data_IF_394592180889
#
_entry.id   IF_394592180889
#
_cell.length_a   1.000
_cell.length_b   1.000
_cell.length_c   1.000
_cell.angle_alpha   90.00
_cell.angle_beta   90.00
_cell.angle_gamma   90.00
#
_symmetry.space_group_name_H-M   'P 1'
#
loop_
_entity.id
_entity.type
_entity.pdbx_description
1 polymer ?
#
# COMPACT_ATOMS: atom_id res chain seq x y z
N UNK A 1 -15.14 -20.51 1.02
CA UNK A 1 -13.54 -21.49 1.67
C UNK A 1 -12.39 -21.27 0.22
N UNK A 2 -12.14 -20.31 -0.13
CA UNK A 2 -10.77 -20.04 -1.22
C UNK A 2 -10.29 -19.09 -0.48
N UNK A 3 -9.34 -19.58 0.05
CA UNK A 3 -8.32 -18.41 0.97
C UNK A 3 -6.97 -18.93 1.26
N UNK A 4 -6.87 -19.84 1.70
CA UNK A 4 -5.55 -20.81 2.03
C UNK A 4 -4.51 -21.52 1.12
N UNK A 5 -5.02 -21.16 -0.18
CA UNK A 5 -4.21 -21.76 -1.06
C UNK A 5 -3.69 -21.21 -2.13
N UNK A 6 -3.02 -19.78 -1.55
CA UNK A 6 -2.72 -18.73 -2.43
C UNK A 6 -1.31 -18.47 -2.22
N UNK A 7 -1.25 -18.75 -0.79
CA UNK A 7 0.41 -18.04 -0.23
C UNK A 7 1.47 -18.60 -0.43
N UNK A 8 1.33 -19.99 -0.80
CA UNK A 8 2.64 -20.99 -1.35
C UNK A 8 3.27 -20.44 -2.43
N UNK A 9 2.49 -19.37 -3.58
CA UNK A 9 3.14 -19.11 -4.83
C UNK A 9 3.94 -17.66 -4.40
N UNK A 10 3.59 -17.09 -3.37
CA UNK A 10 3.83 -15.43 -3.01
C UNK A 10 5.35 -15.58 -2.33
N UNK A 11 5.66 -16.46 -1.79
CA UNK A 11 6.68 -16.24 -0.24
C UNK A 11 6.14 -15.90 0.61
N UNK A 12 5.10 -15.50 1.05
CA UNK A 12 5.06 -14.90 2.60
C UNK A 12 5.03 -15.41 3.17
N UNK A 13 4.85 -14.59 4.24
CA UNK A 13 5.49 -15.33 6.09
C UNK A 13 4.49 -14.87 6.95
N UNK A 14 3.89 -15.81 7.75
CA UNK A 14 3.04 -15.35 8.98
C UNK A 14 3.75 -14.90 10.07
N UNK A 15 3.71 -14.09 11.11
CA UNK A 15 4.53 -14.23 12.30
C UNK A 15 3.17 -14.18 13.69
N UNK A 16 3.97 -14.61 14.75
CA UNK A 16 3.36 -14.11 15.42
C UNK A 16 3.51 -13.50 17.14
N UNK A 17 2.21 -12.33 17.25
CA UNK A 17 2.97 -11.71 18.34
C UNK A 17 3.89 -12.10 20.23
N UNK A 18 4.80 -11.87 20.20
CA UNK A 18 5.54 -12.20 21.07
C UNK A 18 5.32 -12.50 22.47
N UNK A 19 4.54 -11.90 22.87
CA UNK A 19 3.72 -11.53 24.08
C UNK A 19 2.55 -12.29 24.51
N UNK A 20 1.60 -12.08 23.21
CA UNK A 20 0.34 -12.67 23.42
C UNK A 20 0.15 -13.84 22.70
N UNK A 21 1.19 -14.82 22.06
CA UNK A 21 1.52 -15.92 21.48
C UNK A 21 0.28 -16.21 20.43
N UNK A 22 -0.77 -14.86 19.92
CA UNK A 22 -1.69 -15.03 19.39
C UNK A 22 -1.21 -14.90 17.75
N UNK A 23 -1.59 -15.05 16.04
CA UNK A 23 -1.16 -14.82 15.15
C UNK A 23 -1.61 -13.81 15.12
N UNK A 24 -0.21 -12.78 14.16
CA UNK A 24 -0.32 -11.83 13.61
C UNK A 24 -1.49 -11.56 12.52
N UNK A 25 -2.17 -10.11 12.17
CA UNK A 25 -3.12 -10.34 11.37
C UNK A 25 -2.84 -10.64 9.53
N UNK A 26 -1.39 -10.20 9.76
CA UNK A 26 -0.71 -9.78 8.47
C UNK A 26 -0.03 -10.76 8.12
N UNK A 27 0.30 -11.60 6.33
CA UNK A 27 1.23 -12.29 6.51
C UNK A 27 1.99 -10.60 5.93
N UNK A 28 3.67 -11.56 5.68
CA UNK A 28 4.52 -10.30 4.62
C UNK A 28 5.18 -10.95 4.20
N UNK A 29 6.25 -10.31 3.03
CA UNK A 29 7.18 -10.71 2.33
C UNK A 29 8.41 -9.42 2.06
N UNK A 30 9.33 -9.35 2.46
CA UNK A 30 9.98 -8.51 2.03
C UNK A 30 11.19 -8.65 1.02
N UNK A 31 11.57 -7.52 0.16
CA UNK A 31 12.12 -7.65 -0.86
C UNK A 31 13.15 -6.37 -0.86
N UNK A 32 14.45 -7.20 -0.55
CA UNK A 32 15.87 -5.80 0.30
C UNK A 32 15.56 -5.23 1.52
N UNK A 33 15.91 -4.25 1.64
CA UNK A 33 16.02 -3.79 3.09
C UNK A 33 14.99 -2.47 2.96
N UNK A 34 14.24 -2.38 1.98
CA UNK A 34 13.76 -1.17 1.61
C UNK A 34 12.45 -1.14 1.18
N UNK A 35 12.08 -2.20 0.91
CA UNK A 35 10.48 -2.59 0.50
C UNK A 35 9.93 -4.19 1.38
N UNK A 36 8.76 -4.07 1.53
CA UNK A 36 7.90 -4.80 1.72
C UNK A 36 6.85 -4.84 1.35
N UNK A 37 5.99 -6.35 1.01
CA UNK A 37 4.41 -6.18 1.01
C UNK A 37 3.84 -7.06 2.36
N UNK A 38 2.93 -6.68 2.34
CA UNK A 38 2.16 -6.83 3.85
C UNK A 38 0.76 -7.32 3.65
N UNK A 39 -0.22 -8.80 3.51
CA UNK A 39 -1.35 -8.52 3.13
C UNK A 39 -2.48 -8.94 4.32
N UNK A 40 -3.58 -8.30 4.37
CA UNK A 40 -4.21 -8.36 5.74
C UNK A 40 -6.07 -8.83 5.31
N UNK A 41 -5.93 -10.24 5.23
CA UNK A 41 -7.24 -10.62 5.27
C UNK A 41 -8.33 -10.51 5.95
N UNK A 42 -8.85 -9.34 6.96
CA UNK A 42 -9.61 -9.30 7.61
C UNK A 42 -10.26 -7.39 7.40
N UNK A 43 -11.39 -7.75 7.87
CA UNK A 43 -11.97 -6.30 7.45
C UNK A 43 -12.23 -5.32 8.69
N UNK A 44 -11.89 -6.47 9.75
CA UNK A 44 -12.09 -5.48 11.23
C UNK A 44 -11.20 -4.26 11.38
N UNK A 45 -10.02 -3.98 10.77
CA UNK A 45 -9.19 -2.71 10.97
C UNK A 45 -9.80 -1.53 9.38
N UNK A 46 -9.94 -2.42 8.49
CA UNK A 46 -9.26 -1.77 6.95
C UNK A 46 -10.68 -1.78 6.33
N UNK A 47 -11.73 -2.34 6.35
CA UNK A 47 -13.33 -2.58 5.85
C UNK A 47 -13.39 -3.53 5.18
N UNK A 48 -12.09 -3.83 4.78
CA UNK A 48 -11.92 -5.04 3.41
C UNK A 48 -10.46 -5.67 3.64
N UNK A 49 -10.31 -6.74 2.62
CA UNK A 49 -8.67 -7.45 2.25
C UNK A 49 -7.82 -5.77 2.14
N UNK A 50 -6.75 -6.15 2.42
CA UNK A 50 -5.91 -4.55 2.60
C UNK A 50 -4.54 -5.50 1.76
N UNK A 51 -3.91 -4.64 0.90
CA UNK A 51 -2.56 -5.29 0.47
C UNK A 51 -1.91 -4.06 0.81
N UNK A 52 -0.43 -3.75 1.72
CA UNK A 52 0.12 -2.80 1.28
C UNK A 52 1.61 -2.58 0.86
N UNK A 53 2.04 -1.62 0.33
CA UNK A 53 3.26 -1.96 -0.13
C UNK A 53 4.15 -1.06 1.41
N UNK A 54 4.93 -1.47 1.90
CA UNK A 54 5.39 -0.55 2.89
C UNK A 54 7.15 -0.22 2.97
N UNK A 55 7.20 0.56 3.12
CA UNK A 55 8.46 1.47 2.95
C UNK A 55 9.33 2.14 4.01
N UNK A 56 10.36 0.95 3.78
CA UNK A 56 11.36 1.17 4.83
C UNK A 56 10.92 0.89 6.45
N UNK A 57 9.97 0.11 6.50
CA UNK A 57 9.16 0.01 7.88
C UNK A 57 8.05 0.86 8.17
N UNK A 58 7.90 2.06 7.35
CA UNK A 58 7.24 3.11 8.13
C UNK A 58 6.38 3.99 7.17
N UNK A 59 6.83 3.78 6.19
CA UNK A 59 5.56 4.05 5.31
C UNK A 59 4.57 3.64 4.41
N UNK A 60 3.40 3.41 4.71
CA UNK A 60 2.36 2.09 4.64
C UNK A 60 1.26 3.06 3.20
N UNK A 61 1.56 2.34 1.56
CA UNK A 61 0.61 2.51 0.74
C UNK A 61 -0.31 1.16 0.75
N UNK A 62 -1.25 2.01 1.22
CA UNK A 62 -2.17 0.59 1.05
C UNK A 62 -3.74 0.75 0.34
N UNK A 63 -3.67 -0.63 -0.32
CA UNK A 63 -4.76 -0.63 -1.41
C UNK A 63 -5.80 -1.96 -1.10
N UNK A 64 -6.83 -1.31 -1.41
CA UNK A 64 -7.94 -2.20 -1.04
C UNK A 64 -8.25 -3.68 -1.84
N UNK A 65 -8.01 -4.79 -1.18
CA UNK A 65 -8.29 -5.99 -2.01
C UNK A 65 -6.86 -6.89 -1.60
N UNK A 66 -6.98 -8.17 -2.14
CA UNK A 66 -5.55 -9.17 -2.71
C UNK A 66 -4.90 -8.72 -3.55
N UNK A 67 -3.92 -8.00 -3.77
CA UNK A 67 -2.69 -7.42 -4.63
C UNK A 67 -1.57 -8.52 -4.15
N UNK A 68 -1.83 -9.31 -3.50
CA UNK A 68 -0.74 -9.82 -3.12
C UNK A 68 0.51 -10.57 -3.61
N UNK A 69 -0.16 -11.39 -4.91
CA UNK A 69 0.76 -11.77 -5.60
C UNK A 69 0.76 -10.96 -6.89
N UNK A 70 0.50 -10.27 -7.30
CA UNK A 70 1.08 -9.18 -8.30
C UNK A 70 2.03 -8.31 -7.41
N UNK A 71 1.65 -7.80 -6.56
CA UNK A 71 2.55 -6.80 -5.91
C UNK A 71 4.16 -7.07 -5.48
N UNK A 72 3.84 -9.28 -5.19
CA UNK A 72 5.28 -9.84 -4.96
C UNK A 72 5.97 -9.74 -5.84
N UNK A 73 5.31 -9.56 -7.19
CA UNK A 73 6.08 -10.42 -8.46
C UNK A 73 6.54 -9.45 -9.03
N UNK A 74 5.99 -7.93 -8.79
CA UNK A 74 6.40 -6.64 -9.51
C UNK A 74 7.69 -6.44 -8.40
N UNK A 75 8.01 -6.74 -7.22
CA UNK A 75 8.60 -6.15 -5.87
C UNK A 75 9.79 -7.00 -7.23
N UNK A 76 9.54 -8.55 -7.03
CA UNK A 76 10.96 -9.26 -7.29
C UNK A 76 11.62 -8.90 -9.18
N UNK A 77 10.84 -7.89 -9.79
CA UNK A 77 11.45 -7.87 -10.98
C UNK A 77 12.01 -6.46 -10.63
N UNK A 78 11.05 -5.57 -10.18
CA UNK A 78 11.31 -4.24 -10.34
C UNK A 78 11.71 -3.05 -9.33
N UNK A 79 11.39 -4.28 -7.98
CA UNK A 79 11.99 -3.47 -6.75
C UNK A 79 10.49 -2.19 -6.46
N UNK A 80 11.25 -1.59 -5.44
CA UNK A 80 10.54 -0.06 -4.85
C UNK A 80 9.94 0.39 -5.85
N UNK A 81 10.56 0.69 -7.64
CA UNK A 81 9.87 1.67 -8.34
C UNK A 81 8.88 1.06 -9.44
N UNK A 82 8.44 -0.38 -9.61
CA UNK A 82 7.69 -1.68 -9.52
C UNK A 82 6.25 -0.95 -8.99
N UNK A 83 6.76 -1.20 -7.30
CA UNK A 83 5.74 -1.22 -6.85
C UNK A 83 4.91 0.16 -6.26
N UNK A 84 5.83 1.16 -6.91
CA UNK A 84 4.96 2.63 -6.68
C UNK A 84 4.00 2.45 -8.34
N UNK A 85 4.85 1.93 -9.43
CA UNK A 85 3.80 2.06 -10.60
C UNK A 85 2.50 1.60 -10.29
N UNK A 86 2.61 0.41 -9.75
CA UNK A 86 1.66 -0.53 -9.52
C UNK A 86 0.57 0.15 -8.64
N UNK A 87 1.29 0.97 -7.50
CA UNK A 87 -0.01 1.76 -7.05
C UNK A 87 -0.51 2.54 -8.03
N UNK A 88 -0.05 3.65 -8.38
CA UNK A 88 0.02 4.17 -9.42
C UNK A 88 -1.20 4.01 -10.06
N UNK A 89 -1.10 2.98 -10.66
CA UNK A 89 -1.85 2.29 -11.80
C UNK A 89 -3.49 1.96 -10.89
N UNK A 90 -3.03 1.36 -9.56
CA UNK A 90 -4.71 1.09 -8.89
C UNK A 90 -5.14 2.09 -7.57
N UNK A 91 -4.41 3.76 -7.91
CA UNK A 91 -4.64 4.64 -6.96
C UNK A 91 -6.36 4.88 -6.73
N UNK A 92 -7.35 4.24 -7.56
CA UNK A 92 -8.58 4.39 -7.23
C UNK A 92 -9.09 3.70 -5.85
N UNK A 93 -8.19 2.29 -5.90
CA UNK A 93 -8.24 1.27 -5.17
C UNK A 93 -7.54 2.09 -3.37
N UNK A 94 -6.62 2.66 -3.65
CA UNK A 94 -6.37 3.62 -2.24
C UNK A 94 -7.68 3.46 -1.09
N UNK A 95 -6.57 2.37 0.21
CA UNK A 95 -7.27 2.66 1.21
C UNK A 95 -7.71 4.00 1.87
N UNK A 96 -8.73 4.72 2.39
CA UNK A 96 -8.70 5.57 2.83
C UNK A 96 -7.17 5.75 4.57
N UNK A 97 -6.94 5.18 4.66
CA UNK A 97 -5.66 4.81 6.07
C UNK A 97 -4.92 4.90 5.26
N UNK A 98 -4.23 4.86 3.74
CA UNK A 98 -3.33 4.98 3.04
C UNK A 98 -2.98 6.19 3.40
N UNK A 99 -1.02 5.96 3.48
CA UNK A 99 -0.17 7.68 3.72
C UNK A 99 0.05 8.38 2.25
N UNK A 100 -0.51 7.61 1.29
CA UNK A 100 0.34 8.35 0.20
C UNK A 100 -0.33 9.88 -0.12
N UNK A 101 -1.03 10.41 0.15
CA UNK A 101 -1.25 11.39 0.44
C UNK A 101 -0.15 12.20 1.59
N UNK A 102 0.12 12.15 2.49
CA UNK A 102 1.14 13.00 3.66
C UNK A 102 2.24 12.72 2.53
N UNK A 103 2.74 11.36 2.75
CA UNK A 103 4.35 10.56 2.27
C UNK A 103 4.58 11.43 0.35
N UNK A 104 3.76 12.21 -0.12
CA UNK A 104 3.81 12.87 -1.46
C UNK A 104 3.88 14.25 -1.44
N UNK A 105 3.18 14.74 -0.05
CA UNK A 105 3.38 16.16 0.23
C UNK A 105 1.81 16.96 -0.69
N UNK A 106 1.03 16.13 -0.35
CA UNK A 106 -0.67 16.60 -1.04
C UNK A 106 -1.06 16.77 0.02
N UNK A 107 -0.69 16.43 1.17
CA UNK A 107 -1.39 16.87 2.40
C UNK A 107 -0.33 16.86 3.31
N UNK A 108 -0.93 17.78 4.53
CA UNK A 108 0.28 17.93 5.84
C UNK A 108 0.75 16.51 6.51
N UNK A 109 2.14 16.61 6.14
CA UNK A 109 3.13 15.45 6.60
C UNK A 109 3.31 15.41 8.31
N UNK A 110 2.74 15.10 9.59
CA UNK A 110 3.40 15.74 10.68
C UNK A 110 4.28 14.48 11.55
N UNK A 111 3.96 13.42 10.52
CA UNK A 111 5.04 12.40 10.83
C UNK A 111 6.26 12.17 9.98
N UNK A 112 6.74 13.33 8.81
CA UNK A 112 7.82 13.25 8.51
C UNK A 112 7.99 11.78 7.62
N UNK A 113 6.75 11.25 6.80
CA UNK A 113 7.22 10.51 5.83
C UNK A 113 7.65 10.62 4.43
N UNK A 114 7.45 12.49 3.77
CA UNK A 114 8.16 11.95 2.74
C UNK A 114 9.82 12.23 2.40
N UNK A 115 10.32 12.62 3.42
CA UNK A 115 11.91 12.29 3.36
C UNK A 115 12.22 10.80 3.15
N UNK A 116 11.51 9.80 3.86
CA UNK A 116 11.65 8.28 3.27
C UNK A 116 11.14 7.84 2.09
N UNK A 117 9.96 8.70 1.98
CA UNK A 117 9.44 8.17 0.05
C UNK A 117 10.38 8.96 -0.83
N UNK A 118 11.03 10.35 -0.69
CA UNK A 118 11.85 10.52 -1.29
C UNK A 118 13.04 9.92 -1.48
N UNK A 119 13.36 9.35 -0.22
CA UNK A 119 14.98 8.08 -0.14
C UNK A 119 14.91 7.25 -0.86
N UNK A 120 13.95 6.66 -0.76
CA UNK A 120 13.45 5.25 -1.47
C UNK A 120 12.93 4.65 -2.71
N UNK A 121 11.98 5.58 -3.14
CA UNK A 121 11.53 6.23 -4.44
C UNK A 121 12.06 7.09 -5.37
N UNK A 122 12.49 8.23 -4.81
CA UNK A 122 13.17 9.25 -6.00
C UNK A 122 11.58 10.56 -5.70
N UNK A 123 12.56 11.41 -6.46
CA UNK A 123 11.55 12.39 -6.89
C UNK A 123 10.57 12.28 -8.25
N UNK A 124 10.92 11.44 -9.02
CA UNK A 124 9.95 11.35 -10.41
C UNK A 124 8.67 10.28 -9.69
N UNK A 125 9.09 9.64 -8.71
CA UNK A 125 8.00 8.73 -8.54
C UNK A 125 6.80 9.27 -7.33
N UNK A 126 7.20 9.81 -6.63
CA UNK A 126 7.00 11.05 -5.59
C UNK A 126 6.22 11.68 -6.36
N UNK A 127 6.45 12.43 -7.61
CA UNK A 127 5.33 13.46 -8.22
C UNK A 127 4.37 12.48 -9.01
N UNK A 128 4.89 11.42 -9.40
CA UNK A 128 3.89 10.65 -10.56
C UNK A 128 2.69 10.22 -9.24
N UNK A 129 3.14 9.25 -8.04
CA UNK A 129 1.81 9.13 -6.81
C UNK A 129 0.77 10.64 -6.38
N UNK A 130 1.91 11.58 -6.32
CA UNK A 130 1.02 12.72 -5.87
C UNK A 130 0.22 13.10 -7.01
N UNK A 131 0.26 13.02 -8.36
CA UNK A 131 -0.25 13.55 -9.59
C UNK A 131 -1.50 12.69 -9.45
N UNK A 132 -1.27 11.37 -9.64
CA UNK A 132 -2.74 10.39 -9.32
C UNK A 132 -3.28 10.15 -8.30
N UNK A 133 -2.93 10.93 -7.15
CA UNK A 133 -3.69 11.16 -5.78
C UNK A 133 -4.69 12.74 -6.51
N UNK A 134 -4.09 13.31 -6.17
CA UNK A 134 -4.50 14.97 -6.51
C UNK A 134 -5.99 14.40 -7.70
N UNK A 135 -5.23 13.97 -8.90
CA UNK A 135 -6.71 13.56 -9.84
C UNK A 135 -7.70 12.58 -9.18
N UNK A 136 -7.22 11.74 -8.20
CA UNK A 136 -8.48 10.83 -7.77
C UNK A 136 -9.24 11.95 -6.72
N UNK A 137 -8.89 12.22 -6.40
CA UNK A 137 -9.17 13.23 -5.46
C UNK A 137 -10.34 14.53 -5.94
N UNK A 138 -10.13 14.96 -7.27
CA UNK A 138 -10.84 16.13 -7.93
C UNK A 138 -11.76 15.15 -8.42
N UNK A 139 -11.49 14.10 -8.95
CA UNK A 139 -12.92 13.17 -9.57
C UNK A 139 -13.71 12.61 -8.48
N UNK A 140 -13.33 12.49 -7.38
CA UNK A 140 -14.49 11.77 -5.95
C UNK A 140 -15.04 13.31 -5.59
N UNK A 141 -14.64 14.95 -5.84
CA UNK A 141 -14.95 15.98 -5.92
C UNK A 141 -16.47 16.24 -6.84
N UNK A 142 -16.44 15.55 -8.14
CA UNK A 142 -17.50 16.02 -9.41
C UNK A 142 -18.41 14.75 -9.15
N UNK A 143 -18.21 13.95 -8.75
CA UNK A 143 -19.29 12.61 -8.77
C UNK A 143 -19.85 12.68 -7.42
N UNK A 144 -19.67 13.88 -6.51
CA UNK A 144 -20.49 14.32 -5.42
C UNK A 144 -21.40 14.94 -5.41
N UNK A 145 -21.23 16.59 -6.38
CA UNK A 145 -21.81 17.69 -7.26
C UNK A 145 -23.00 16.87 -7.85
N UNK A 146 -22.29 15.95 -8.81
CA UNK A 146 -23.55 15.59 -9.81
C UNK A 146 -24.66 14.73 -9.10
N UNK A 147 -24.13 13.84 -7.76
CA UNK A 147 -25.40 12.79 -7.06
C UNK A 147 -26.46 13.93 -6.52
N UNK A 148 -26.01 15.13 -6.08
CA UNK A 148 -26.38 16.28 -5.14
C UNK A 148 -27.50 17.02 -6.14
N UNK A 149 -27.87 17.08 -7.42
CA UNK A 149 -28.62 17.51 -7.86
C UNK A 149 -29.60 16.68 -8.38
#
# INVERSE_FOLDING_TARGET
>A
MQSVLSNKSTGMKGSFCPVTNSPSPNVTRSFGSSVHVSYNPRSDGYGSDTTAIVLSERVFFVLNGDHAKALCNVAEKSGAQGCADYFVEHIAQANKLSEHLMATGVSNDPFALMPTTLEILGQESMDRIAAAAKAQLDATKENVEEATQ
#
